data_IF_283507273541
#
_entry.id   IF_283507273541
#
_cell.length_a   1.000
_cell.length_b   1.000
_cell.length_c   1.000
_cell.angle_alpha   90.00
_cell.angle_beta   90.00
_cell.angle_gamma   90.00
#
_symmetry.space_group_name_H-M   'P 1'
#
loop_
_entity.id
_entity.type
_entity.pdbx_description
1 polymer ?
#
# COMPACT_ATOMS: atom_id res chain seq x y z
N UNK A 1 -6.20 -45.63 -12.87
CA UNK A 1 -6.31 -44.08 -13.33
C UNK A 1 -7.31 -43.33 -12.70
N UNK A 2 -8.39 -43.58 -11.60
CA UNK A 2 -9.02 -42.41 -11.30
C UNK A 2 -8.02 -41.71 -9.84
N UNK A 3 -7.61 -42.59 -9.23
CA UNK A 3 -5.83 -42.08 -8.73
C UNK A 3 -5.75 -41.12 -8.68
N UNK A 4 -4.96 -40.98 -10.32
CA UNK A 4 -3.87 -40.17 -11.25
C UNK A 4 -4.92 -38.92 -10.97
N UNK A 5 -5.78 -38.79 -11.56
CA UNK A 5 -7.25 -37.83 -11.70
C UNK A 5 -7.22 -36.88 -10.32
N UNK A 6 -7.44 -37.55 -9.37
CA UNK A 6 -7.83 -36.86 -7.94
C UNK A 6 -6.31 -36.27 -7.24
N UNK A 7 -5.07 -36.73 -8.06
CA UNK A 7 -4.13 -35.89 -7.58
C UNK A 7 -4.05 -34.66 -8.21
N UNK A 8 -4.48 -34.51 -9.57
CA UNK A 8 -3.79 -33.68 -10.34
C UNK A 8 -4.97 -32.49 -9.91
N UNK A 9 -6.11 -32.65 -9.60
CA UNK A 9 -7.42 -32.10 -9.26
C UNK A 9 -6.80 -31.15 -7.48
N UNK A 10 -6.25 -31.91 -7.24
CA UNK A 10 -5.74 -31.54 -5.57
C UNK A 10 -4.86 -30.34 -5.81
N UNK A 11 -3.69 -30.59 -6.80
CA UNK A 11 -2.69 -29.71 -7.22
C UNK A 11 -3.03 -28.63 -7.55
N UNK A 12 -4.16 -28.63 -8.35
CA UNK A 12 -4.56 -27.28 -9.43
C UNK A 12 -5.38 -26.42 -8.30
N UNK A 13 -5.87 -26.82 -7.20
CA UNK A 13 -6.79 -26.58 -6.32
C UNK A 13 -5.79 -25.55 -5.42
N UNK A 14 -5.09 -26.05 -4.85
CA UNK A 14 -4.07 -25.36 -3.91
C UNK A 14 -3.16 -24.47 -4.80
N UNK A 15 -2.77 -24.31 -6.11
CA UNK A 15 -1.99 -23.49 -6.74
C UNK A 15 -3.26 -22.12 -6.99
N UNK A 16 -4.06 -21.49 -6.28
CA UNK A 16 -5.07 -20.61 -7.07
C UNK A 16 -5.30 -19.76 -5.60
N UNK A 17 -5.01 -20.25 -4.68
CA UNK A 17 -5.61 -19.63 -3.12
C UNK A 17 -4.04 -19.17 -2.81
N UNK A 18 -2.85 -18.57 -3.53
CA UNK A 18 -1.33 -18.11 -3.41
C UNK A 18 -0.94 -16.76 -3.40
N UNK A 19 -2.38 -16.00 -3.87
CA UNK A 19 -2.76 -14.37 -4.06
C UNK A 19 -2.71 -14.21 -2.71
N UNK A 20 -1.50 -14.05 -1.74
CA UNK A 20 -1.86 -13.74 -0.39
C UNK A 20 -1.47 -11.99 -0.31
N UNK A 21 -1.86 -11.42 0.23
CA UNK A 21 -1.63 -9.75 0.25
C UNK A 21 -0.80 -9.62 1.54
N UNK A 22 0.71 -9.84 0.55
CA UNK A 22 1.91 -10.13 1.15
C UNK A 22 2.57 -8.09 1.25
N UNK A 23 1.64 -7.05 1.30
CA UNK A 23 1.95 -6.18 1.08
C UNK A 23 2.33 -4.59 1.95
N UNK A 24 1.36 -5.07 3.28
CA UNK A 24 1.31 -4.75 4.36
C UNK A 24 2.23 -5.10 5.30
N UNK A 25 3.27 -6.42 5.93
CA UNK A 25 3.88 -6.77 6.24
C UNK A 25 5.22 -5.96 6.45
N UNK A 26 5.72 -5.91 5.05
CA UNK A 26 6.89 -5.15 4.75
C UNK A 26 6.74 -3.78 5.13
N UNK A 27 5.84 -2.93 4.72
CA UNK A 27 5.50 -1.48 5.07
C UNK A 27 5.56 -1.36 6.85
N UNK A 28 4.94 -2.26 7.39
CA UNK A 28 4.73 -2.19 9.06
C UNK A 28 6.15 -2.02 9.49
N UNK A 29 6.87 -3.28 9.10
CA UNK A 29 8.26 -3.60 9.86
C UNK A 29 9.53 -2.62 9.34
N UNK A 30 8.76 -1.95 7.95
CA UNK A 30 10.12 -0.86 7.65
C UNK A 30 10.03 0.45 8.25
N UNK A 31 8.53 0.68 8.96
CA UNK A 31 8.44 2.16 9.21
C UNK A 31 8.20 1.86 10.80
N UNK A 32 8.13 1.30 11.72
CA UNK A 32 7.93 0.82 12.82
C UNK A 32 6.62 1.60 12.96
N UNK A 33 5.54 1.83 11.87
CA UNK A 33 4.41 2.58 12.31
C UNK A 33 2.80 2.06 12.33
N UNK A 34 1.82 2.37 12.84
CA UNK A 34 0.51 1.82 13.18
C UNK A 34 -0.43 2.61 12.06
N UNK A 35 -0.72 1.59 11.27
CA UNK A 35 -1.55 2.07 10.40
C UNK A 35 -2.80 2.73 10.42
N UNK A 36 -3.35 2.28 11.49
CA UNK A 36 -4.74 3.21 12.30
C UNK A 36 -4.55 4.52 12.56
N UNK A 37 -3.51 5.07 13.51
CA UNK A 37 -3.48 6.33 13.75
C UNK A 37 -2.61 6.83 12.33
N UNK A 38 -1.85 6.48 11.36
CA UNK A 38 -1.83 7.03 10.24
C UNK A 38 -2.88 7.02 9.21
N UNK A 39 -3.92 6.31 9.46
CA UNK A 39 -5.51 6.59 8.49
C UNK A 39 -6.07 8.01 9.25
N UNK A 40 -5.67 7.63 10.61
CA UNK A 40 -6.58 9.08 11.45
C UNK A 40 -5.67 10.37 11.15
N UNK A 41 -3.92 10.50 11.08
CA UNK A 41 -3.39 11.48 10.63
C UNK A 41 -3.38 12.05 9.06
N UNK A 42 -3.57 11.44 8.08
CA UNK A 42 -4.51 11.35 6.84
C UNK A 42 -5.19 12.56 6.97
N UNK A 43 -6.10 12.55 7.95
CA UNK A 43 -7.48 13.73 7.59
C UNK A 43 -7.05 14.38 8.16
N UNK A 44 -6.67 14.27 10.02
CA UNK A 44 -6.17 15.40 10.85
C UNK A 44 -5.27 16.65 10.04
N UNK A 45 -4.12 16.19 9.45
CA UNK A 45 -3.15 17.14 8.49
C UNK A 45 -3.36 17.46 6.98
N UNK A 46 -4.96 16.83 6.86
CA UNK A 46 -5.43 17.48 6.10
C UNK A 46 -5.12 16.66 4.40
N UNK A 47 -4.55 15.43 4.32
CA UNK A 47 -3.95 15.32 3.10
C UNK A 47 -4.70 14.87 2.09
N UNK A 48 -6.35 14.47 2.40
CA UNK A 48 -7.42 14.40 2.03
C UNK A 48 -8.07 15.13 1.49
N UNK A 49 -7.66 16.62 1.63
CA UNK A 49 -8.27 17.63 0.79
C UNK A 49 -7.47 17.97 -1.12
N UNK A 50 -6.44 17.13 -0.81
CA UNK A 50 -5.47 16.99 -2.00
C UNK A 50 -5.06 16.06 -2.94
N UNK A 51 -5.03 14.71 -2.41
CA UNK A 51 -5.37 13.47 -2.43
C UNK A 51 -6.35 12.63 -2.36
N UNK A 52 -6.14 11.53 -3.31
CA UNK A 52 -6.98 10.32 -3.17
C UNK A 52 -6.39 9.37 -2.72
N UNK A 53 -7.12 8.88 -1.35
CA UNK A 53 -6.62 7.77 -0.97
C UNK A 53 -7.37 6.64 -0.45
N UNK A 54 -7.60 5.52 -0.79
CA UNK A 54 -8.09 3.81 -0.62
C UNK A 54 -7.86 3.85 0.77
N UNK A 55 -9.45 3.66 1.62
CA UNK A 55 -9.94 3.06 3.05
C UNK A 55 -9.51 4.84 3.66
N UNK A 56 -9.65 5.83 2.99
CA UNK A 56 -9.86 7.14 3.99
C UNK A 56 -11.06 7.55 3.27
N UNK A 57 -12.16 8.41 4.57
CA UNK A 57 -12.93 9.18 4.16
C UNK A 57 -13.37 9.89 3.46
N UNK A 58 -13.72 10.64 2.60
CA UNK A 58 -13.53 11.81 1.52
C UNK A 58 -12.43 12.49 1.01
N UNK A 59 -11.43 11.29 0.36
CA UNK A 59 -10.05 11.47 -0.01
C UNK A 59 -10.41 11.09 -1.52
N UNK A 60 -11.18 12.16 -2.18
CA UNK A 60 -11.94 11.95 -3.65
C UNK A 60 -11.14 13.15 -4.54
N UNK A 61 -10.26 14.06 -3.94
CA UNK A 61 -9.12 14.97 -4.58
C UNK A 61 -8.26 14.35 -5.84
N UNK A 62 -8.26 14.88 -6.57
CA UNK A 62 -7.43 14.98 -7.56
C UNK A 62 -6.60 15.85 -7.78
N UNK A 63 -6.58 17.34 -7.16
CA UNK A 63 -5.44 18.23 -7.18
C UNK A 63 -3.93 17.92 -6.65
N UNK A 64 -3.70 16.84 -6.26
CA UNK A 64 -2.52 15.92 -6.37
C UNK A 64 -2.78 14.85 -6.55
N UNK A 65 -1.52 14.23 -6.95
CA UNK A 65 -1.52 12.75 -7.29
C UNK A 65 -2.32 11.45 -6.44
N UNK A 66 -2.85 10.55 -6.83
CA UNK A 66 -3.29 9.33 -5.68
C UNK A 66 -2.19 8.82 -5.00
N UNK A 67 -2.50 8.71 -3.57
CA UNK A 67 -1.84 7.75 -2.82
C UNK A 67 -1.91 6.49 -2.81
N UNK A 68 -2.68 6.19 -3.92
CA UNK A 68 -2.72 4.34 -3.76
C UNK A 68 -1.47 3.55 -4.60
N UNK A 69 -0.93 2.69 -3.85
CA UNK A 69 0.09 2.34 -3.90
C UNK A 69 1.43 2.68 -3.93
N UNK A 70 1.44 3.59 -3.17
CA UNK A 70 2.55 4.58 -2.38
C UNK A 70 3.23 3.96 -2.38
N UNK A 71 3.58 2.31 -0.92
CA UNK A 71 4.17 1.68 -0.48
C UNK A 71 5.06 1.16 -1.92
N UNK A 72 4.56 0.63 -3.18
CA UNK A 72 4.88 -0.13 -4.14
C UNK A 72 5.82 0.98 -5.20
N UNK A 73 5.88 2.38 -5.02
CA UNK A 73 6.73 3.20 -5.70
C UNK A 73 8.09 2.99 -5.61
N UNK A 74 8.95 3.18 -6.88
CA UNK A 74 10.41 2.93 -6.35
C UNK A 74 10.72 4.67 -6.27
N UNK A 75 10.09 5.66 -6.82
CA UNK A 75 10.53 6.98 -6.53
C UNK A 75 8.68 7.62 -6.04
N UNK A 76 9.56 8.99 -5.17
CA UNK A 76 8.48 9.54 -4.61
C UNK A 76 8.94 11.26 -5.28
N UNK A 77 7.69 11.64 -5.77
CA UNK A 77 7.79 12.38 -6.85
C UNK A 77 8.50 13.19 -7.85
N UNK A 78 9.18 11.97 -8.81
CA UNK A 78 9.96 11.43 -9.36
C UNK A 78 11.24 11.61 -8.99
N UNK A 79 11.57 11.61 -8.01
CA UNK A 79 13.17 12.92 -7.90
C UNK A 79 14.02 11.73 -6.50
N UNK A 80 13.01 11.66 -5.19
CA UNK A 80 13.79 10.60 -4.25
C UNK A 80 13.35 9.16 -4.13
N UNK A 81 14.21 8.27 -3.77
CA UNK A 81 13.80 6.96 -3.92
C UNK A 81 13.12 7.05 -2.69
N UNK A 82 12.08 5.88 -2.99
CA UNK A 82 11.11 5.25 -1.47
C UNK A 82 11.32 4.92 -0.72
N UNK A 83 11.86 5.61 0.53
CA UNK A 83 12.47 4.74 1.57
C UNK A 83 11.89 5.33 2.67
N UNK A 84 11.47 4.87 3.87
CA UNK A 84 10.86 5.11 4.82
C UNK A 84 11.36 6.64 5.49
N UNK A 85 12.93 7.02 5.56
CA UNK A 85 13.47 8.19 5.65
C UNK A 85 13.11 9.40 4.79
N UNK A 86 12.84 8.79 3.33
CA UNK A 86 12.69 10.10 2.55
C UNK A 86 11.18 10.49 2.48
N UNK A 87 10.39 9.39 2.30
CA UNK A 87 8.93 9.75 2.78
C UNK A 87 8.46 10.44 4.21
N UNK A 88 9.23 10.80 5.14
CA UNK A 88 8.87 10.91 6.00
C UNK A 88 9.32 12.35 5.90
N UNK A 89 10.61 12.81 5.30
CA UNK A 89 11.20 14.20 4.87
C UNK A 89 10.39 14.89 3.94
N UNK A 90 9.83 13.98 3.07
CA UNK A 90 9.28 14.48 1.85
C UNK A 90 7.82 14.72 2.94
N UNK A 91 7.06 14.45 3.35
CA UNK A 91 5.70 15.05 4.11
C UNK A 91 5.99 15.90 4.89
N UNK A 92 6.91 16.18 5.76
CA UNK A 92 7.54 17.43 6.45
C UNK A 92 7.46 18.65 6.00
N UNK A 93 8.37 18.28 4.53
CA UNK A 93 8.88 19.66 3.23
C UNK A 93 8.59 19.79 2.27
N UNK A 94 7.26 18.78 2.03
CA UNK A 94 6.90 19.26 0.21
C UNK A 94 7.42 19.82 -0.44
N UNK A 95 7.91 20.17 -1.37
CA UNK A 95 8.16 21.07 -2.33
C UNK A 95 7.14 21.42 -3.59
#
# INVERSE_FOLDING_TARGET
MKYRVIKCVIVAVLAFSACNDQTTKPSRLLTNGDPDRGKTALTNYGCVACHTIPGVRGSNSLTAPPLIGISQRSYLAGMLENTPDNLRSWIQHPR
#
